data_IF_562410387161
#
_entry.id   IF_562410387161
#
_cell.length_a   1.000
_cell.length_b   1.000
_cell.length_c   1.000
_cell.angle_alpha   90.00
_cell.angle_beta   90.00
_cell.angle_gamma   90.00
#
_symmetry.space_group_name_H-M   'P 1'
#
loop_
_entity.id
_entity.type
_entity.pdbx_description
1 polymer ?
#
# COMPACT_ATOMS: atom_id res chain seq x y z
N UNK A 1 10.13 13.08 5.10
CA UNK A 1 9.28 13.01 3.73
C UNK A 1 7.78 13.27 3.64
N UNK A 2 7.48 14.60 3.27
CA UNK A 2 6.06 14.62 3.11
C UNK A 2 5.27 15.10 1.99
N UNK A 3 4.36 13.81 1.32
CA UNK A 3 3.83 14.21 0.09
C UNK A 3 2.28 15.02 0.00
N UNK A 4 1.89 15.94 -1.11
CA UNK A 4 0.57 16.36 -0.52
C UNK A 4 0.19 15.99 -2.63
N UNK A 5 -0.61 15.14 -2.14
CA UNK A 5 -1.20 14.76 -3.92
C UNK A 5 -1.76 16.14 -4.28
N UNK A 6 -2.71 15.77 -5.65
CA UNK A 6 -3.64 16.44 -6.24
C UNK A 6 -2.56 17.36 -6.78
N UNK A 7 -3.24 18.12 -7.42
CA UNK A 7 -3.26 19.43 -8.76
C UNK A 7 -3.01 20.67 -7.44
N UNK A 8 -1.95 21.55 -7.96
CA UNK A 8 -1.23 23.03 -7.38
C UNK A 8 -2.86 23.83 -7.43
N UNK A 9 -3.23 23.98 -6.77
CA UNK A 9 -4.48 24.98 -7.05
C UNK A 9 -5.70 25.02 -6.45
N UNK A 10 -5.61 23.24 -6.28
CA UNK A 10 -7.19 22.28 -5.10
C UNK A 10 -7.56 22.97 -4.19
N UNK A 11 -8.57 23.24 -3.59
CA UNK A 11 -9.06 23.93 -2.16
C UNK A 11 -8.56 22.88 -1.56
N UNK A 12 -8.31 21.10 -1.17
CA UNK A 12 -8.00 20.47 -0.27
C UNK A 12 -6.38 20.34 0.24
N UNK A 13 -6.21 20.81 -0.66
CA UNK A 13 -4.73 20.88 -1.10
C UNK A 13 -3.64 22.19 -0.18
N UNK A 14 -4.28 23.27 -0.14
CA UNK A 14 -4.44 24.67 0.05
C UNK A 14 -3.84 24.86 1.33
N UNK A 15 -4.48 24.18 2.44
CA UNK A 15 -4.31 24.41 4.16
C UNK A 15 -2.77 23.63 4.44
N UNK A 16 -2.22 22.55 3.20
CA UNK A 16 -0.98 22.06 3.48
C UNK A 16 0.03 22.84 2.75
N UNK A 17 -0.30 23.12 1.56
CA UNK A 17 0.81 24.10 0.88
C UNK A 17 0.95 25.66 1.74
N UNK A 18 -0.12 26.21 2.39
CA UNK A 18 0.21 27.02 3.42
C UNK A 18 1.20 26.97 4.94
N UNK A 19 0.79 25.66 5.29
CA UNK A 19 1.76 24.86 6.51
C UNK A 19 3.14 24.69 6.48
N UNK A 20 3.33 24.25 4.80
CA UNK A 20 4.63 23.86 4.42
C UNK A 20 5.22 24.90 3.88
N UNK A 21 4.69 26.19 3.44
CA UNK A 21 5.44 27.71 3.33
C UNK A 21 5.98 28.28 4.39
N UNK A 22 4.83 27.93 5.91
CA UNK A 22 5.19 28.55 6.77
C UNK A 22 6.54 27.79 7.40
N UNK A 23 6.05 26.67 7.52
CA UNK A 23 7.29 25.45 8.10
C UNK A 23 8.95 25.68 7.26
N UNK A 24 8.70 26.14 5.83
CA UNK A 24 10.07 26.39 5.32
C UNK A 24 10.28 27.37 5.69
N UNK A 25 9.61 28.82 6.14
CA UNK A 25 10.29 29.91 6.87
C UNK A 25 10.65 30.09 7.97
N UNK A 26 9.97 28.67 9.04
CA UNK A 26 10.67 29.07 9.90
C UNK A 26 12.00 27.84 10.18
N UNK A 27 11.83 26.55 9.68
CA UNK A 27 13.10 26.10 9.69
C UNK A 27 14.25 26.82 8.96
N UNK A 28 14.35 27.12 7.49
CA UNK A 28 15.32 28.07 6.56
C UNK A 28 15.21 27.31 5.53
N UNK A 29 15.35 27.53 4.08
CA UNK A 29 15.62 26.58 2.98
C UNK A 29 16.57 25.73 3.25
N UNK A 30 17.86 25.77 3.48
CA UNK A 30 19.24 24.58 3.76
C UNK A 30 18.46 23.44 4.78
N UNK A 31 17.30 23.70 5.38
CA UNK A 31 16.39 22.82 5.59
C UNK A 31 15.26 21.65 5.75
N UNK A 32 15.05 22.79 4.67
CA UNK A 32 13.40 21.96 3.90
C UNK A 32 13.65 22.13 2.27
N UNK A 33 13.76 21.21 1.97
CA UNK A 33 13.39 21.47 -0.06
C UNK A 33 12.07 21.19 -0.32
N UNK A 34 12.03 21.64 -1.71
CA UNK A 34 10.50 21.53 -2.55
C UNK A 34 10.73 20.99 -3.70
N UNK A 35 10.41 19.10 -3.82
CA UNK A 35 10.45 18.81 -4.98
C UNK A 35 8.70 19.08 -5.59
N UNK A 36 8.87 19.72 -6.71
CA UNK A 36 7.63 19.59 -7.33
C UNK A 36 7.73 18.89 -8.60
N UNK A 37 6.55 17.58 -8.46
CA UNK A 37 5.81 17.02 -9.64
C UNK A 37 4.94 17.16 -10.91
N UNK A 38 5.61 17.41 -11.73
CA UNK A 38 4.87 17.65 -13.13
C UNK A 38 4.42 16.92 -14.11
N UNK A 39 3.34 17.20 -15.02
CA UNK A 39 3.10 16.38 -16.43
C UNK A 39 4.18 17.24 -17.50
N UNK A 40 4.52 16.51 -18.17
CA UNK A 40 4.67 17.17 -19.75
C UNK A 40 4.01 16.45 -20.79
N UNK A 41 2.76 16.58 -20.90
CA UNK A 41 1.86 15.81 -22.40
C UNK A 41 2.99 16.06 -23.22
N UNK A 42 2.85 14.71 -24.44
CA UNK A 42 3.12 14.76 -25.48
C UNK A 42 1.75 14.68 -26.61
N UNK A 43 1.44 15.71 -27.53
CA UNK A 43 0.55 15.80 -27.85
C UNK A 43 1.11 15.57 -29.25
N UNK A 44 0.49 14.48 -29.58
CA UNK A 44 0.30 13.23 -31.11
C UNK A 44 0.00 13.69 -32.28
N UNK A 45 -0.56 15.21 -32.24
CA UNK A 45 -1.37 15.55 -33.62
C UNK A 45 -0.23 16.66 -34.11
N UNK A 46 0.65 17.01 -33.11
CA UNK A 46 1.49 17.97 -33.62
C UNK A 46 3.52 17.07 -33.43
N UNK A 47 3.33 15.93 -32.97
CA UNK A 47 4.54 15.06 -32.48
C UNK A 47 5.64 16.24 -31.38
N UNK A 48 4.77 16.86 -30.45
CA UNK A 48 5.54 17.58 -29.25
C UNK A 48 5.48 17.62 -28.12
N UNK A 49 6.28 17.82 -26.85
CA UNK A 49 6.16 18.15 -25.79
C UNK A 49 5.73 18.84 -25.36
N UNK A 50 4.79 19.54 -24.37
CA UNK A 50 4.09 20.89 -23.87
C UNK A 50 4.73 21.09 -22.87
N UNK A 51 5.78 21.90 -22.61
CA UNK A 51 6.18 23.00 -21.66
C UNK A 51 5.52 23.52 -20.10
N UNK A 52 4.10 24.25 -21.47
CA UNK A 52 3.29 25.70 -20.54
C UNK A 52 2.42 24.76 -19.10
N UNK A 53 2.08 23.54 -19.25
CA UNK A 53 1.30 23.16 -17.85
C UNK A 53 2.44 22.76 -16.38
N UNK A 54 3.20 22.35 -16.36
CA UNK A 54 4.58 22.74 -15.97
C UNK A 54 4.66 24.53 -15.60
N UNK A 55 4.67 25.32 -16.46
CA UNK A 55 4.95 26.39 -16.23
C UNK A 55 3.95 27.11 -16.02
N UNK A 56 2.59 26.60 -15.97
CA UNK A 56 1.51 27.34 -15.27
C UNK A 56 1.42 26.54 -13.56
N UNK A 57 1.85 25.49 -13.58
CA UNK A 57 1.76 24.73 -11.80
C UNK A 57 2.75 25.30 -11.31
N UNK A 58 4.12 25.61 -11.92
CA UNK A 58 5.07 26.39 -10.91
C UNK A 58 5.05 27.98 -10.72
N UNK A 59 4.44 28.12 -11.59
CA UNK A 59 3.50 30.13 -11.41
C UNK A 59 2.77 29.86 -10.37
N UNK A 60 1.79 29.19 -10.16
CA UNK A 60 0.28 28.72 -9.64
C UNK A 60 1.31 28.23 -7.57
N UNK A 61 1.97 27.94 -7.69
CA UNK A 61 3.02 27.82 -6.44
C UNK A 61 3.77 28.48 -6.04
N UNK A 62 4.33 29.84 -6.64
CA UNK A 62 5.25 30.87 -6.50
C UNK A 62 4.07 31.55 -6.06
N UNK A 63 3.02 32.07 -6.75
CA UNK A 63 1.72 33.10 -6.32
C UNK A 63 1.36 32.66 -4.95
N UNK A 64 1.39 31.24 -4.30
CA UNK A 64 1.55 30.88 -2.90
C UNK A 64 2.58 31.41 -2.07
N UNK A 65 3.62 31.99 -2.89
CA UNK A 65 4.89 32.47 -1.74
C UNK A 65 5.88 30.97 -1.78
N UNK A 66 5.87 29.70 -2.86
CA UNK A 66 6.34 28.89 -2.35
C UNK A 66 7.08 28.43 -3.98
N UNK A 67 8.90 28.25 -3.52
CA UNK A 67 9.33 28.31 -4.95
C UNK A 67 10.16 26.79 -4.97
N UNK A 68 9.79 26.12 -5.90
CA UNK A 68 10.32 24.73 -6.07
C UNK A 68 11.71 24.89 -6.09
N UNK A 69 12.51 23.95 -5.39
CA UNK A 69 14.10 23.92 -5.41
C UNK A 69 14.31 22.66 -6.47
N UNK A 70 13.41 21.90 -6.72
CA UNK A 70 13.57 20.72 -7.68
C UNK A 70 12.22 20.44 -8.81
N UNK A 71 12.09 20.05 -9.56
CA UNK A 71 11.11 19.87 -10.73
C UNK A 71 11.18 18.78 -11.15
N UNK A 72 10.92 17.39 -11.36
CA UNK A 72 10.33 16.08 -11.57
C UNK A 72 9.57 16.04 -12.69
N UNK A 73 9.47 16.05 -13.98
CA UNK A 73 8.71 15.90 -14.95
C UNK A 73 8.15 14.86 -15.31
N UNK A 74 7.39 14.51 -15.37
CA UNK A 74 6.58 13.36 -15.56
C UNK A 74 6.47 13.28 -16.95
N UNK A 75 7.06 12.25 -18.11
CA UNK A 75 6.31 12.43 -19.45
C UNK A 75 6.52 10.43 -20.27
N UNK A 76 5.78 10.78 -21.06
CA UNK A 76 5.98 9.35 -21.74
C UNK A 76 7.13 9.27 -22.98
N UNK A 77 7.93 10.31 -23.11
CA UNK A 77 8.83 10.77 -23.91
C UNK A 77 10.45 11.06 -23.62
N UNK A 78 11.32 11.27 -23.77
CA UNK A 78 12.58 11.44 -23.33
C UNK A 78 12.35 13.44 -23.69
N UNK A 79 12.67 13.83 -22.57
CA UNK A 79 13.04 15.63 -22.28
C UNK A 79 14.28 15.94 -23.02
N UNK A 80 14.51 16.36 -24.23
CA UNK A 80 15.20 16.69 -24.74
C UNK A 80 16.06 18.37 -24.00
N UNK A 81 17.68 18.71 -24.22
CA UNK A 81 18.25 18.98 -23.23
C UNK A 81 17.32 21.26 -23.81
N UNK A 82 16.69 20.93 -24.76
CA UNK A 82 16.17 22.44 -24.35
C UNK A 82 15.08 22.45 -23.96
N UNK A 83 14.04 21.72 -24.10
CA UNK A 83 12.92 21.35 -22.96
C UNK A 83 13.46 22.08 -21.49
N UNK A 84 14.01 20.94 -21.07
CA UNK A 84 14.87 21.43 -19.67
C UNK A 84 15.15 22.32 -19.47
N UNK A 85 16.02 23.30 -20.15
CA UNK A 85 16.95 24.62 -20.35
C UNK A 85 15.42 25.50 -20.56
N UNK A 86 14.30 25.36 -20.99
CA UNK A 86 13.38 26.16 -21.39
C UNK A 86 12.21 26.02 -19.96
N UNK A 87 12.16 25.09 -19.16
CA UNK A 87 11.55 24.52 -17.99
C UNK A 87 12.15 25.65 -16.70
N UNK A 88 13.50 25.35 -16.85
CA UNK A 88 14.49 25.77 -15.91
C UNK A 88 14.52 27.68 -16.04
N UNK A 89 14.49 28.13 -17.37
CA UNK A 89 14.55 29.78 -16.96
C UNK A 89 12.82 30.13 -16.82
N UNK A 90 12.18 29.67 -17.26
CA UNK A 90 10.33 30.04 -17.15
C UNK A 90 10.02 29.77 -15.24
N UNK A 91 10.69 28.18 -14.67
CA UNK A 91 10.61 28.05 -13.45
C UNK A 91 11.25 28.67 -12.41
N UNK A 92 12.49 29.46 -12.81
CA UNK A 92 13.68 29.87 -11.84
C UNK A 92 14.27 29.13 -10.88
N UNK A 93 14.53 27.63 -11.82
CA UNK A 93 15.59 26.99 -11.13
C UNK A 93 17.06 26.72 -11.88
N UNK A 94 18.12 25.78 -11.34
CA UNK A 94 19.22 25.55 -12.06
C UNK A 94 18.83 24.69 -12.76
N UNK A 95 19.86 24.40 -14.18
CA UNK A 95 19.19 23.81 -15.06
C UNK A 95 19.29 22.20 -14.64
N UNK A 96 20.19 21.84 -13.53
CA UNK A 96 20.96 20.36 -13.18
C UNK A 96 19.64 20.08 -12.20
N UNK A 97 18.40 20.79 -11.95
CA UNK A 97 17.51 19.97 -10.54
C UNK A 97 15.72 20.37 -11.28
N UNK A 98 16.36 20.71 -13.39
CA UNK A 98 15.03 20.04 -13.85
C UNK A 98 15.56 18.25 -14.09
N UNK A 99 14.39 17.06 -13.45
CA UNK A 99 14.71 16.10 -14.15
C UNK A 99 13.25 15.71 -15.11
N UNK A 100 14.06 14.65 -15.66
CA UNK A 100 12.66 14.13 -16.07
C UNK A 100 12.27 12.85 -15.24
N UNK A 101 11.09 11.90 -15.64
CA UNK A 101 10.98 10.93 -14.75
C UNK A 101 9.56 10.64 -16.10
N UNK A 102 10.46 9.07 -16.86
CA UNK A 102 9.55 8.36 -18.05
C UNK A 102 8.90 7.44 -17.50
N UNK A 103 7.52 7.19 -18.02
CA UNK A 103 6.68 6.23 -17.68
C UNK A 103 7.56 4.91 -17.33
N UNK A 104 7.23 4.07 -16.93
CA UNK A 104 7.90 2.31 -16.85
C UNK A 104 7.25 1.28 -16.82
N UNK A 105 7.50 0.62 -17.38
CA UNK A 105 6.74 -1.30 -17.16
C UNK A 105 6.40 -1.51 -16.04
N UNK A 106 7.65 -1.00 -15.08
CA UNK A 106 7.14 -1.58 -13.40
C UNK A 106 7.42 -0.28 -12.37
N UNK A 107 6.19 -0.16 -11.74
CA UNK A 107 6.29 0.75 -11.05
C UNK A 107 7.72 0.44 -9.94
N UNK A 108 8.34 -0.29 -9.41
CA UNK A 108 9.49 -0.63 -8.89
C UNK A 108 10.36 -0.13 -9.92
N UNK A 109 10.82 0.17 -10.89
CA UNK A 109 11.78 0.53 -12.14
C UNK A 109 12.00 2.36 -11.52
N UNK A 110 11.07 3.08 -10.90
CA UNK A 110 11.02 4.47 -10.90
C UNK A 110 12.38 4.86 -10.38
N UNK A 111 12.31 4.40 -9.26
CA UNK A 111 13.46 4.55 -8.36
C UNK A 111 14.61 4.36 -8.98
N UNK A 112 15.19 3.16 -9.91
CA UNK A 112 16.47 3.75 -11.15
C UNK A 112 16.34 4.45 -12.02
N UNK A 113 15.29 4.81 -12.34
CA UNK A 113 14.50 5.60 -13.23
C UNK A 113 15.32 6.76 -12.52
N UNK A 114 15.01 7.78 -11.57
CA UNK A 114 15.64 8.59 -11.24
C UNK A 114 16.75 8.85 -10.47
N UNK A 115 17.55 7.52 -10.19
CA UNK A 115 19.04 7.65 -9.91
C UNK A 115 19.65 7.98 -10.71
N UNK A 116 19.20 7.29 -12.13
CA UNK A 116 19.96 8.08 -13.57
C UNK A 116 19.54 9.33 -13.50
N UNK A 117 18.74 9.79 -13.23
CA UNK A 117 18.65 11.56 -13.24
C UNK A 117 19.52 12.19 -11.83
N UNK A 118 20.13 12.20 -10.90
CA UNK A 118 20.77 12.13 -9.95
C UNK A 118 20.05 12.83 -9.10
N UNK A 119 18.72 12.54 -8.90
CA UNK A 119 17.97 13.06 -7.45
C UNK A 119 18.41 12.80 -6.48
N UNK A 120 18.60 11.72 -5.88
CA UNK A 120 19.33 11.91 -4.74
C UNK A 120 20.60 12.28 -4.37
N UNK A 121 21.07 13.00 -5.38
CA UNK A 121 22.44 13.63 -5.49
C UNK A 121 21.80 15.31 -5.26
N UNK A 122 20.85 15.51 -6.35
CA UNK A 122 20.81 16.99 -6.08
C UNK A 122 19.73 17.08 -4.73
N UNK A 123 19.14 16.34 -4.77
CA UNK A 123 18.34 17.00 -3.21
C UNK A 123 19.14 16.81 -1.94
N UNK A 124 20.44 16.29 -1.76
CA UNK A 124 21.70 16.17 -1.26
C UNK A 124 22.51 17.35 -1.08
N UNK A 125 22.75 17.88 -2.43
CA UNK A 125 23.05 19.25 -2.23
C UNK A 125 22.29 20.25 -1.96
N UNK A 126 21.28 20.17 -2.33
CA UNK A 126 20.12 21.07 -1.77
C UNK A 126 19.97 21.45 -0.41
N UNK A 127 20.30 20.42 0.36
CA UNK A 127 20.18 20.42 1.63
C UNK A 127 21.85 20.50 2.36
N UNK A 128 22.56 20.75 1.45
CA UNK A 128 24.12 20.16 1.93
C UNK A 128 24.92 19.47 2.92
N UNK A 129 23.71 17.83 2.68
CA UNK A 129 23.64 16.84 3.06
C UNK A 129 25.16 16.25 2.42
N UNK A 130 26.34 15.82 2.81
CA UNK A 130 27.12 15.05 2.56
C UNK A 130 27.23 13.39 2.47
N UNK A 131 26.09 13.06 1.43
CA UNK A 131 25.78 11.26 1.60
C UNK A 131 26.67 10.99 0.27
N UNK A 132 26.95 9.55 0.78
CA UNK A 132 27.09 8.47 -0.54
C UNK A 132 26.46 8.32 -1.74
N UNK A 133 26.87 7.75 -2.43
CA UNK A 133 25.94 7.48 -3.32
C UNK A 133 24.88 6.04 -3.52
N UNK A 134 24.06 6.41 -3.37
CA UNK A 134 22.70 5.32 -3.00
C UNK A 134 23.27 3.87 -3.14
N UNK A 135 23.34 2.58 -2.50
CA UNK A 135 23.55 1.67 -2.88
C UNK A 135 22.05 0.85 -2.96
N UNK A 136 21.92 0.79 -4.92
CA UNK A 136 20.46 0.10 -4.92
C UNK A 136 20.48 -1.54 -5.32
N UNK A 137 22.00 -1.90 -5.19
CA UNK A 137 22.15 -3.52 -5.71
C UNK A 137 21.21 -4.40 -5.16
N UNK A 138 20.56 -4.93 -4.35
CA UNK A 138 19.29 -5.15 -3.62
C UNK A 138 17.87 -4.83 -4.92
N UNK A 139 17.86 -3.62 -4.65
CA UNK A 139 16.65 -2.99 -5.52
C UNK A 139 16.52 -3.34 -6.78
N UNK A 140 17.71 -3.01 -7.53
CA UNK A 140 18.18 -3.82 -9.12
C UNK A 140 17.54 -5.21 -8.55
N UNK A 141 18.41 -6.15 -8.45
CA UNK A 141 18.27 -7.47 -8.31
C UNK A 141 16.54 -7.75 -8.21
N UNK A 142 15.84 -6.83 -7.17
CA UNK A 142 14.47 -7.30 -6.90
C UNK A 142 13.99 -7.02 -8.34
N UNK A 143 14.10 -5.86 -8.84
CA UNK A 143 13.41 -5.38 -10.29
C UNK A 143 13.76 -5.85 -11.39
N UNK A 144 14.76 -7.05 -11.18
CA UNK A 144 15.35 -8.01 -12.40
C UNK A 144 14.21 -9.31 -11.89
N UNK A 145 14.24 -9.68 -10.82
CA UNK A 145 13.25 -10.86 -10.80
C UNK A 145 12.04 -10.73 -10.62
N UNK A 146 11.39 -9.18 -10.59
CA UNK A 146 10.01 -8.70 -11.25
C UNK A 146 9.75 -8.79 -12.54
N UNK A 147 10.77 -8.89 -13.02
CA UNK A 147 11.18 -8.83 -14.71
C UNK A 147 10.82 -9.97 -15.61
N UNK A 148 11.14 -11.17 -14.65
CA UNK A 148 11.78 -12.76 -15.09
C UNK A 148 10.95 -13.90 -14.10
N UNK A 149 9.78 -13.53 -14.06
CA UNK A 149 8.87 -14.81 -13.06
C UNK A 149 9.01 -16.04 -13.99
N UNK A 150 9.00 -16.83 -13.06
CA UNK A 150 9.28 -18.23 -13.82
C UNK A 150 7.90 -19.37 -13.80
N UNK A 151 7.06 -18.80 -12.35
CA UNK A 151 5.63 -19.46 -12.20
C UNK A 151 4.51 -18.69 -12.04
N UNK A 152 3.78 -18.66 -12.23
CA UNK A 152 2.30 -18.20 -12.37
C UNK A 152 1.45 -18.98 -10.90
N UNK A 153 0.83 -17.57 -10.23
CA UNK A 153 -0.20 -18.17 -8.96
C UNK A 153 -1.58 -17.58 -9.38
N UNK A 154 -2.54 -17.88 -8.84
CA UNK A 154 -3.66 -17.21 -8.87
C UNK A 154 -4.22 -17.15 -7.25
N UNK A 155 -4.25 -15.92 -6.84
CA UNK A 155 -5.24 -15.71 -4.99
C UNK A 155 -6.37 -15.09 -5.52
N UNK A 156 -7.20 -15.89 -5.11
CA UNK A 156 -8.60 -15.59 -4.71
C UNK A 156 -8.67 -14.24 -3.06
N UNK A 157 -8.78 -12.95 -3.85
CA UNK A 157 -9.18 -12.18 -2.90
C UNK A 157 -10.34 -11.94 -2.50
N UNK A 158 -11.04 -12.61 -1.06
CA UNK A 158 -12.57 -12.49 -1.05
C UNK A 158 -12.29 -11.12 -0.14
N UNK A 159 -13.42 -10.15 -0.89
CA UNK A 159 -13.62 -9.37 -0.02
C UNK A 159 -15.26 -8.33 -0.08
N UNK A 160 -15.07 -7.35 0.51
CA UNK A 160 -16.96 -6.61 0.21
C UNK A 160 -16.49 -5.39 -0.67
N UNK A 161 -14.83 -4.54 -1.03
CA UNK A 161 -14.65 -3.61 -1.62
C UNK A 161 -13.62 -3.73 -3.10
N UNK A 162 -14.28 -5.18 -3.56
CA UNK A 162 -13.47 -5.53 -4.60
C UNK A 162 -13.81 -4.77 -6.30
N UNK A 163 -15.02 -4.20 -6.49
CA UNK A 163 -15.06 -2.85 -6.95
C UNK A 163 -14.18 -1.70 -7.12
N UNK A 164 -13.85 -1.46 -5.81
CA UNK A 164 -12.81 -0.58 -5.92
C UNK A 164 -11.29 -1.03 -5.61
N UNK A 165 -10.12 -1.53 -6.38
CA UNK A 165 -9.16 -1.85 -5.95
C UNK A 165 -8.02 -1.33 -5.17
N UNK A 166 -8.63 -0.25 -5.21
CA UNK A 166 -7.38 1.01 -4.56
C UNK A 166 -7.69 0.74 -3.01
N UNK A 167 -8.72 0.17 -2.64
CA UNK A 167 -9.40 -0.23 -0.89
C UNK A 167 -8.50 -1.31 -0.78
N UNK A 168 -7.72 -2.34 -1.28
CA UNK A 168 -7.23 -3.43 -1.09
C UNK A 168 -5.72 -3.52 -1.65
N UNK A 169 -4.89 -1.84 -2.10
CA UNK A 169 -3.87 -1.68 -2.90
C UNK A 169 -2.49 -2.45 -1.72
N UNK A 170 -2.61 -1.93 -0.52
CA UNK A 170 -1.67 -2.64 0.25
C UNK A 170 -1.53 -4.36 0.27
N UNK A 171 -2.81 -4.39 0.14
CA UNK A 171 -2.82 -6.38 0.06
C UNK A 171 -2.30 -6.87 -1.06
N UNK A 172 -2.60 -6.26 -1.88
CA UNK A 172 -2.13 -6.20 -3.47
C UNK A 172 -0.58 -6.79 -3.49
N UNK A 173 -0.05 -5.27 -3.27
CA UNK A 173 1.17 -5.18 -3.15
C UNK A 173 2.16 -6.10 -2.10
N UNK A 174 1.26 -6.39 -0.73
CA UNK A 174 2.19 -7.50 -0.05
C UNK A 174 2.25 -8.90 -1.04
N UNK A 175 1.36 -9.00 -1.89
CA UNK A 175 1.40 -10.58 -2.31
C UNK A 175 1.99 -10.68 -3.85
N UNK A 176 2.57 -9.34 -4.61
CA UNK A 176 3.04 -9.03 -5.34
C UNK A 176 4.40 -9.08 -4.82
N UNK A 177 4.74 -8.60 -3.72
CA UNK A 177 6.31 -8.36 -3.16
C UNK A 177 6.49 -10.21 -3.01
N UNK A 178 5.68 -11.20 -2.25
CA UNK A 178 5.86 -12.62 -1.84
C UNK A 178 5.86 -13.21 -3.41
N UNK A 179 5.39 -12.65 -4.41
CA UNK A 179 5.23 -13.47 -5.41
C UNK A 179 6.89 -12.95 -6.28
N UNK A 180 7.58 -11.85 -6.22
CA UNK A 180 8.89 -11.54 -6.81
C UNK A 180 9.75 -12.41 -5.89
N UNK A 181 9.52 -12.52 -4.60
CA UNK A 181 10.68 -13.13 -3.86
C UNK A 181 10.67 -14.89 -3.84
N UNK A 182 9.62 -15.23 -4.35
CA UNK A 182 8.99 -16.61 -5.07
C UNK A 182 9.47 -16.77 -6.51
N UNK A 183 9.94 -15.58 -7.19
CA UNK A 183 10.21 -16.08 -9.03
C UNK A 183 8.22 -16.16 -9.68
N UNK A 184 7.55 -15.71 -8.97
CA UNK A 184 5.81 -16.09 -9.69
C UNK A 184 5.14 -14.74 -10.01
N UNK A 185 4.62 -14.63 -10.99
CA UNK A 185 3.87 -13.95 -11.03
C UNK A 185 2.42 -13.76 -10.42
N UNK A 186 1.97 -13.22 -9.23
CA UNK A 186 0.42 -13.42 -8.78
C UNK A 186 -0.62 -12.62 -9.83
N UNK A 187 -1.88 -13.33 -9.95
CA UNK A 187 -2.75 -13.07 -10.44
C UNK A 187 -4.07 -12.98 -9.17
N UNK A 188 -4.97 -12.12 -9.35
CA UNK A 188 -5.63 -11.85 -8.23
C UNK A 188 -6.89 -12.07 -8.54
N UNK A 189 -7.56 -12.93 -8.58
CA UNK A 189 -8.84 -13.05 -8.34
C UNK A 189 -9.86 -12.29 -7.56
N UNK A 190 -10.40 -11.28 -8.50
CA UNK A 190 -11.42 -10.32 -7.31
C UNK A 190 -13.10 -11.22 -7.06
N UNK A 191 -13.18 -11.30 -6.04
CA UNK A 191 -14.43 -12.39 -5.19
C UNK A 191 -15.50 -11.13 -4.72
N UNK A 192 -16.21 -10.94 -4.99
CA UNK A 192 -17.12 -10.25 -3.75
C UNK A 192 -17.69 -11.33 -2.79
N UNK A 193 -17.74 -10.85 -1.37
CA UNK A 193 -18.25 -11.82 -0.76
C UNK A 193 -19.79 -11.81 -0.56
N UNK A 194 -20.17 -11.02 -0.85
CA UNK A 194 -21.77 -11.04 -0.76
C UNK A 194 -22.17 -11.95 -1.80
N UNK A 195 -21.76 -12.54 -2.68
CA UNK A 195 -22.15 -13.12 -4.18
C UNK A 195 -21.40 -14.66 -3.07
N UNK A 196 -20.52 -14.42 -2.71
CA UNK A 196 -20.53 -16.21 -2.67
C UNK A 196 -21.22 -17.04 -2.15
N UNK A 197 -22.09 -18.01 -2.53
CA UNK A 197 -23.04 -18.81 -1.41
C UNK A 197 -22.35 -20.68 -1.80
N UNK A 198 -23.02 -21.66 -1.19
CA UNK A 198 -22.32 -22.93 -0.91
C UNK A 198 -22.51 -23.75 -2.69
N UNK A 199 -23.29 -23.04 -3.40
CA UNK A 199 -23.06 -23.48 -4.70
C UNK A 199 -22.58 -23.27 -6.18
N UNK A 200 -21.96 -22.24 -5.65
CA UNK A 200 -21.24 -21.79 -6.28
C UNK A 200 -19.34 -21.50 -5.67
N UNK A 201 -19.32 -21.83 -4.30
CA UNK A 201 -18.09 -21.37 -4.11
C UNK A 201 -17.01 -22.39 -4.72
N UNK A 202 -17.14 -23.23 -5.24
CA UNK A 202 -16.24 -24.51 -6.16
C UNK A 202 -16.18 -23.55 -7.07
N UNK A 203 -16.99 -23.06 -8.26
CA UNK A 203 -16.42 -22.28 -9.28
C UNK A 203 -15.78 -21.25 -8.82
N UNK A 204 -16.15 -20.49 -8.22
CA UNK A 204 -15.24 -19.17 -7.95
C UNK A 204 -13.68 -19.60 -7.38
N UNK A 205 -13.35 -20.75 -6.58
CA UNK A 205 -12.26 -20.72 -5.63
C UNK A 205 -11.83 -22.50 -6.03
N UNK A 206 -12.31 -22.82 -7.17
CA UNK A 206 -11.95 -24.30 -7.52
C UNK A 206 -10.20 -24.60 -7.85
N UNK A 207 -9.85 -23.36 -9.08
CA UNK A 207 -9.34 -22.61 -10.04
C UNK A 207 -7.99 -21.87 -9.01
N UNK A 208 -8.00 -21.73 -8.16
CA UNK A 208 -7.10 -20.61 -7.10
C UNK A 208 -6.37 -21.68 -6.41
N UNK A 209 -4.63 -21.18 -6.47
CA UNK A 209 -3.65 -21.63 -5.58
C UNK A 209 -3.57 -20.69 -4.00
N UNK A 210 -4.37 -19.89 -3.93
CA UNK A 210 -4.41 -19.78 -2.66
C UNK A 210 -5.89 -18.77 -2.28
N UNK A 211 -6.32 -18.32 -1.15
CA UNK A 211 -7.34 -17.87 -0.66
C UNK A 211 -6.78 -16.76 0.28
N UNK A 212 -7.12 -15.66 0.13
CA UNK A 212 -7.19 -14.30 0.94
C UNK A 212 -8.04 -13.65 1.30
N UNK A 213 -8.39 -13.48 2.86
CA UNK A 213 -9.58 -12.79 3.02
C UNK A 213 -9.49 -11.22 4.15
N UNK A 214 -9.38 -9.92 3.29
CA UNK A 214 -8.71 -9.25 4.29
C UNK A 214 -9.89 -8.81 4.92
N UNK A 215 -9.35 -7.59 6.04
CA UNK A 215 -10.00 -7.22 7.07
C UNK A 215 -11.02 -6.23 6.07
N UNK A 216 -12.32 -5.77 7.06
CA UNK A 216 -12.85 -5.11 6.85
C UNK A 216 -13.90 -4.96 8.37
N UNK A 217 -15.11 -3.59 7.91
CA UNK A 217 -15.79 -3.97 9.31
C UNK A 217 -17.32 -4.01 8.93
N UNK A 218 -18.42 -3.80 9.64
CA UNK A 218 -19.64 -4.67 9.55
C UNK A 218 -20.18 -5.73 8.77
N UNK A 219 -21.04 -6.07 8.69
CA UNK A 219 -22.13 -7.18 8.68
C UNK A 219 -22.46 -8.05 7.33
N UNK A 220 -21.91 -7.33 6.44
CA UNK A 220 -21.62 -7.14 4.86
C UNK A 220 -20.99 -8.19 4.15
N UNK A 221 -21.86 -9.33 3.68
CA UNK A 221 -20.46 -10.47 3.33
C UNK A 221 -20.16 -11.38 4.46
N UNK A 222 -19.97 -11.42 5.29
CA UNK A 222 -19.19 -12.28 6.64
C UNK A 222 -20.11 -13.93 5.89
N UNK A 223 -21.08 -14.30 6.11
CA UNK A 223 -21.16 -15.68 5.49
C UNK A 223 -20.33 -15.99 4.58
N UNK A 224 -20.35 -15.26 3.30
CA UNK A 224 -19.59 -15.50 2.18
C UNK A 224 -18.02 -15.68 2.22
N UNK A 225 -17.28 -14.72 3.06
CA UNK A 225 -16.09 -15.03 3.42
C UNK A 225 -15.78 -16.35 4.71
N UNK A 226 -16.82 -16.24 5.37
CA UNK A 226 -16.81 -17.25 6.00
C UNK A 226 -16.99 -18.94 5.64
N UNK A 227 -17.62 -19.30 3.85
CA UNK A 227 -17.59 -20.41 3.28
C UNK A 227 -16.44 -20.29 2.49
N UNK A 228 -16.00 -18.94 2.38
CA UNK A 228 -14.57 -18.95 1.25
C UNK A 228 -13.85 -19.83 2.40
N UNK A 229 -13.56 -19.56 3.35
CA UNK A 229 -12.62 -19.70 4.25
C UNK A 229 -12.93 -21.87 5.10
N UNK A 230 -14.14 -21.98 5.22
CA UNK A 230 -14.24 -23.55 5.17
C UNK A 230 -13.95 -24.04 3.58
N UNK A 231 -13.93 -23.74 2.55
CA UNK A 231 -13.90 -24.35 1.20
C UNK A 231 -12.20 -24.45 0.90
N UNK A 232 -11.43 -22.95 2.00
CA UNK A 232 -10.09 -23.40 1.30
C UNK A 232 -9.70 -24.21 2.44
N UNK A 233 -9.99 -24.22 4.04
CA UNK A 233 -10.14 -25.91 4.75
C UNK A 233 -10.54 -27.38 4.15
N UNK A 234 -11.08 -27.05 3.72
CA UNK A 234 -11.71 -28.32 3.24
C UNK A 234 -11.06 -29.21 2.05
N UNK A 235 -10.47 -28.05 1.36
CA UNK A 235 -9.75 -28.34 0.07
C UNK A 235 -7.74 -28.41 0.35
N UNK A 236 -7.84 -27.87 1.17
CA UNK A 236 -6.59 -28.47 1.33
C UNK A 236 -5.88 -27.05 0.47
N UNK A 237 -6.62 -25.37 -0.02
CA UNK A 237 -5.69 -24.74 -0.15
C UNK A 237 -5.38 -23.45 0.80
N UNK A 238 -3.99 -23.21 0.34
CA UNK A 238 -3.40 -22.17 1.34
C UNK A 238 -4.21 -21.13 1.68
N UNK A 239 -4.17 -20.86 2.74
CA UNK A 239 -5.58 -19.42 3.19
C UNK A 239 -4.75 -18.68 3.97
N UNK A 240 -4.52 -17.02 3.84
CA UNK A 240 -4.33 -16.59 4.95
C UNK A 240 -5.79 -15.67 5.33
N UNK A 241 -5.90 -14.88 6.33
CA UNK A 241 -6.74 -13.82 6.84
C UNK A 241 -6.21 -13.29 7.40
N UNK A 242 -6.85 -11.70 7.40
CA UNK A 242 -5.93 -10.36 7.56
C UNK A 242 -7.08 -9.86 8.48
N UNK A 243 -7.13 -9.51 9.80
CA UNK A 243 -8.08 -8.76 10.69
C UNK A 243 -8.80 -9.70 10.87
N UNK A 244 -10.18 -8.81 10.39
CA UNK A 244 -11.47 -9.73 10.11
C UNK A 244 -11.26 -11.21 9.08
N UNK A 245 -10.49 -10.95 8.60
CA UNK A 245 -10.06 -12.50 7.83
C UNK A 245 -9.76 -13.59 8.56
N UNK A 246 -9.05 -13.73 10.00
CA UNK A 246 -8.67 -13.94 10.67
C UNK A 246 -9.41 -14.13 11.91
N UNK A 247 -10.27 -13.45 12.48
CA UNK A 247 -11.45 -13.78 13.54
C UNK A 247 -12.40 -14.75 12.92
N UNK A 248 -12.53 -14.70 11.47
CA UNK A 248 -13.77 -15.38 10.64
C UNK A 248 -13.13 -17.07 10.57
N UNK A 249 -12.02 -16.51 10.43
CA UNK A 249 -11.29 -18.27 10.56
C UNK A 249 -11.72 -18.94 12.08
N UNK A 250 -11.72 -18.15 12.67
CA UNK A 250 -11.91 -18.98 14.09
C UNK A 250 -13.36 -19.15 13.87
N UNK A 251 -14.29 -18.22 13.89
CA UNK A 251 -15.69 -18.20 13.76
C UNK A 251 -15.79 -19.67 13.31
N UNK A 252 -15.22 -19.95 11.51
CA UNK A 252 -15.49 -20.95 10.65
C UNK A 252 -15.26 -21.89 11.48
N UNK A 253 -13.81 -22.28 12.11
CA UNK A 253 -13.40 -23.69 12.79
C UNK A 253 -14.00 -23.65 13.88
N UNK A 254 -15.09 -22.80 14.81
CA UNK A 254 -15.64 -23.11 15.62
C UNK A 254 -16.88 -23.34 15.47
N UNK A 255 -17.41 -23.01 14.42
CA UNK A 255 -18.85 -23.50 13.63
C UNK A 255 -18.54 -25.01 12.80
N UNK A 256 -17.71 -25.18 12.34
CA UNK A 256 -17.80 -26.48 11.37
C UNK A 256 -16.67 -27.20 11.80
N UNK A 257 -15.79 -27.13 12.72
CA UNK A 257 -15.14 -28.69 13.51
C UNK A 257 -15.27 -28.61 14.52
N UNK A 258 -15.68 -27.85 15.82
CA UNK A 258 -15.77 -27.90 17.28
C UNK A 258 -17.50 -28.28 17.14
N UNK A 259 -18.12 -27.32 16.13
CA UNK A 259 -19.79 -27.83 16.63
C UNK A 259 -20.43 -26.42 17.18
N UNK A 260 -19.76 -25.63 17.59
CA UNK A 260 -20.68 -24.55 18.40
C UNK A 260 -21.33 -23.45 16.90
N UNK A 261 -22.37 -23.90 16.45
CA UNK A 261 -22.96 -23.58 15.69
C UNK A 261 -23.90 -22.18 15.15
N UNK A 262 -23.67 -21.33 16.33
CA UNK A 262 -24.01 -19.91 16.93
C UNK A 262 -22.82 -19.09 16.77
N UNK A 263 -21.57 -19.61 16.89
CA UNK A 263 -20.58 -19.08 17.29
C UNK A 263 -20.32 -18.11 16.45
N UNK A 264 -20.00 -16.42 16.76
CA UNK A 264 -19.85 -15.60 16.43
C UNK A 264 -18.58 -14.34 17.23
N UNK A 265 -18.22 -13.48 16.35
CA UNK A 265 -17.56 -12.19 17.21
C UNK A 265 -19.16 -11.40 17.85
N UNK A 266 -18.47 -11.04 19.01
CA UNK A 266 -19.58 -9.95 19.62
C UNK A 266 -20.22 -8.80 19.11
N UNK A 267 -18.81 -8.37 18.23
CA UNK A 267 -19.22 -7.06 17.45
C UNK A 267 -20.51 -7.07 15.96
N UNK A 268 -20.17 -8.71 15.40
CA UNK A 268 -21.12 -8.94 14.47
C UNK A 268 -22.07 -9.88 14.73
N UNK A 269 -22.25 -10.07 15.93
CA UNK A 269 -23.88 -10.92 16.75
C UNK A 269 -23.41 -10.58 18.28
N UNK A 270 -24.04 -9.88 18.70
CA UNK A 270 -23.89 -9.28 20.56
C UNK A 270 -24.66 -10.55 21.23
N UNK A 271 -25.53 -11.74 20.36
CA UNK A 271 -26.27 -12.52 20.73
C UNK A 271 -26.01 -13.64 20.96
N UNK A 272 -24.76 -13.94 20.08
CA UNK A 272 -24.23 -15.54 20.44
C UNK A 272 -24.13 -15.91 21.59
N UNK A 273 -24.57 -17.25 21.85
CA UNK A 273 -24.37 -17.99 23.04
C UNK A 273 -23.10 -18.91 22.96
N UNK A 274 -22.28 -18.47 22.10
CA UNK A 274 -20.25 -18.99 21.81
C UNK A 274 -19.72 -17.86 21.36
N UNK A 275 -19.13 -16.77 21.99
CA UNK A 275 -18.54 -15.52 21.90
C UNK A 275 -17.30 -15.88 21.44
N UNK A 276 -16.89 -16.76 20.42
CA UNK A 276 -15.23 -16.82 20.30
C UNK A 276 -14.61 -15.58 19.78
N UNK A 277 -14.79 -14.46 19.57
CA UNK A 277 -14.09 -13.42 19.14
C UNK A 277 -14.68 -12.29 20.24
N UNK A 278 -14.15 -11.51 21.09
CA UNK A 278 -14.75 -10.43 21.99
C UNK A 278 -13.71 -9.36 22.13
N UNK A 279 -13.96 -7.86 22.99
CA UNK A 279 -13.51 -7.08 23.29
C UNK A 279 -12.04 -7.38 24.30
N UNK A 280 -11.01 -7.06 24.36
CA UNK A 280 -10.02 -7.45 25.45
C UNK A 280 -10.72 -7.00 26.90
N UNK A 281 -10.29 -7.69 27.75
CA UNK A 281 -10.95 -6.74 29.34
C UNK A 281 -10.52 -5.56 29.46
N UNK A 282 -9.34 -4.67 29.27
CA UNK A 282 -8.94 -3.51 29.39
C UNK A 282 -10.00 -2.16 28.04
N UNK A 283 -10.42 -2.86 27.23
CA UNK A 283 -11.31 -1.97 26.39
C UNK A 283 -12.83 -2.26 27.03
N UNK A 284 -12.94 -2.75 27.74
CA UNK A 284 -14.13 -3.00 28.75
C UNK A 284 -14.56 -1.17 28.98
N UNK A 285 -15.64 -0.58 28.72
CA UNK A 285 -16.14 0.64 29.01
C UNK A 285 -15.49 2.03 28.38
N UNK A 286 -14.77 2.19 27.15
CA UNK A 286 -14.28 2.90 26.29
C UNK A 286 -15.15 3.68 25.44
N UNK A 287 -15.91 4.66 26.16
CA UNK A 287 -16.85 5.02 25.43
C UNK A 287 -15.85 6.28 23.86
N UNK A 288 -14.58 6.33 23.67
CA UNK A 288 -14.47 7.08 22.94
C UNK A 288 -13.71 6.29 21.51
N UNK A 289 -14.45 5.50 20.99
CA UNK A 289 -13.70 4.65 19.77
C UNK A 289 -12.58 4.92 19.04
N UNK A 290 -11.87 6.39 18.68
CA UNK A 290 -11.17 7.30 18.07
C UNK A 290 -10.00 6.66 17.54
N UNK A 291 -8.77 7.74 18.40
CA UNK A 291 -7.44 7.01 18.82
C UNK A 291 -7.55 5.99 19.89
N UNK A 292 -8.12 5.91 20.62
CA UNK A 292 -7.96 5.04 21.98
C UNK A 292 -7.86 3.57 22.17
N UNK A 293 -8.76 3.05 21.03
CA UNK A 293 -8.27 1.93 20.85
C UNK A 293 -6.89 1.34 20.23
N UNK A 294 -6.23 1.97 19.67
CA UNK A 294 -5.19 1.86 19.24
C UNK A 294 -4.29 1.11 20.34
N UNK A 295 -3.40 -0.48 20.09
CA UNK A 295 -3.18 -0.69 20.95
C UNK A 295 -1.53 -1.07 20.94
N UNK A 296 -0.70 0.37 19.78
CA UNK A 296 0.51 -0.08 19.70
C UNK A 296 0.80 -1.39 19.04
N UNK A 297 2.30 -1.14 19.13
CA UNK A 297 3.21 -2.56 18.85
C UNK A 297 3.72 -2.90 19.65
N UNK A 298 3.15 -5.00 20.05
CA UNK A 298 3.32 -5.42 20.81
C UNK A 298 4.64 -7.12 20.64
N UNK A 299 5.52 -7.23 20.88
CA UNK A 299 6.14 -8.29 20.81
C UNK A 299 5.79 -9.28 20.96
N UNK A 300 6.49 -10.07 19.51
CA UNK A 300 5.41 -11.32 19.15
C UNK A 300 6.54 -12.52 18.85
N UNK A 301 6.44 -13.56 19.99
CA UNK A 301 7.25 -14.55 20.40
C UNK A 301 7.22 -15.46 18.93
N UNK A 302 7.21 -15.98 17.81
CA UNK A 302 7.25 -17.04 17.08
C UNK A 302 7.70 -18.87 17.73
N UNK A 303 7.01 -19.46 17.67
CA UNK A 303 7.02 -20.70 17.69
C UNK A 303 7.77 -21.46 16.47
N UNK A 304 8.89 -22.16 16.70
CA UNK A 304 9.81 -22.58 15.86
C UNK A 304 9.10 -23.69 15.21
N UNK A 305 8.12 -24.50 15.71
CA UNK A 305 7.15 -25.39 14.86
C UNK A 305 6.24 -25.08 14.23
N UNK A 306 5.93 -23.65 14.23
CA UNK A 306 4.38 -23.05 12.96
C UNK A 306 4.91 -22.79 11.93
N UNK A 307 4.40 -23.17 10.91
CA UNK A 307 4.71 -22.99 9.07
C UNK A 307 5.13 -21.66 8.88
N UNK A 308 4.28 -20.43 9.96
CA UNK A 308 4.72 -19.17 9.29
C UNK A 308 6.34 -18.83 9.92
N UNK A 309 6.92 -19.64 10.92
CA UNK A 309 8.01 -19.31 11.29
C UNK A 309 9.77 -19.37 10.27
N UNK A 310 9.30 -19.80 8.77
CA UNK A 310 10.22 -20.12 8.05
C UNK A 310 10.69 -18.54 7.57
N UNK A 311 9.78 -18.05 7.12
CA UNK A 311 9.69 -16.65 6.67
C UNK A 311 10.20 -15.34 7.55
N UNK A 312 10.85 -15.75 9.08
CA UNK A 312 11.12 -14.80 10.12
C UNK A 312 11.98 -15.61 10.65
N UNK A 313 13.14 -14.81 10.82
CA UNK A 313 14.62 -15.37 10.89
C UNK A 313 14.89 -15.49 12.76
N UNK A 314 15.38 -16.68 12.61
CA UNK A 314 15.29 -16.69 14.71
C UNK A 314 15.95 -15.21 15.17
N UNK A 315 15.52 -15.34 16.06
CA UNK A 315 15.77 -13.75 17.12
C UNK A 315 15.28 -12.85 16.94
N UNK A 316 14.22 -12.32 15.53
CA UNK A 316 13.63 -11.63 14.99
C UNK A 316 12.38 -11.50 15.78
N UNK A 317 12.45 -10.29 16.20
CA UNK A 317 11.05 -10.28 17.45
C UNK A 317 10.36 -9.20 17.07
N UNK A 318 9.37 -9.93 16.03
CA UNK A 318 8.49 -9.26 15.03
C UNK A 318 7.43 -8.23 16.00
N UNK A 319 7.72 -7.16 15.68
CA UNK A 319 6.12 -6.11 16.13
C UNK A 319 5.01 -5.94 15.79
N UNK A 320 4.21 -6.70 16.19
CA UNK A 320 2.94 -6.69 15.60
C UNK A 320 1.87 -5.71 16.17
N UNK A 321 0.85 -4.90 15.41
CA UNK A 321 -0.45 -4.40 16.32
C UNK A 321 -1.09 -5.76 17.08
N UNK A 322 -1.76 -6.22 18.45
CA UNK A 322 -2.57 -6.54 18.44
C UNK A 322 -3.98 -6.27 18.09
N UNK A 323 -4.42 -7.19 18.00
CA UNK A 323 -6.03 -7.16 17.71
C UNK A 323 -6.93 -6.27 18.45
N UNK A 324 -8.27 -5.78 18.13
CA UNK A 324 -9.11 -5.01 19.33
C UNK A 324 -9.79 -6.04 19.77
N UNK A 325 -9.82 -7.46 19.22
CA UNK A 325 -10.51 -8.42 19.63
C UNK A 325 -9.64 -9.64 19.83
N UNK A 326 -10.21 -10.12 20.41
CA UNK A 326 -9.00 -11.61 20.94
C UNK A 326 -10.10 -12.86 20.91
N UNK A 327 -9.16 -14.03 20.27
CA UNK A 327 -10.24 -15.31 20.38
C UNK A 327 -9.74 -15.49 21.68
N UNK A 328 -11.14 -16.40 21.62
CA UNK A 328 -11.17 -17.87 22.83
C UNK A 328 -9.87 -18.54 23.01
N UNK A 329 -9.35 -18.25 24.41
CA UNK A 329 -8.18 -19.35 24.39
C UNK A 329 -8.54 -20.85 24.31
N UNK A 330 -9.92 -21.05 24.35
CA UNK A 330 -9.87 -22.68 23.98
C UNK A 330 -10.23 -22.92 22.79
N UNK A 331 -10.10 -22.23 21.56
CA UNK A 331 -10.12 -22.50 20.31
C UNK A 331 -9.00 -22.09 19.63
N UNK A 332 -8.20 -20.99 20.25
CA UNK A 332 -7.12 -20.46 19.36
C UNK A 332 -5.28 -21.60 19.40
#
# INVERSE_FOLDING_TARGET
IIEVGGTVGDIESQPFLESIRQFQHEVGHDNAILIHVTLIPYLSASQELKTKPTQASVKDLQGMGIQPDIIVCRSEHPLDQSIKDKIALFCNVPQSHVLQNLDVEYLYEAPLAMEKEHLAQVACECLHLDCPEPDLADWKKMVEDLRHPTDEVQVALVGKYVSLHDAYISVVEALKHGGITNHATVHIKWIDSETVTPENVEELLGDCNGVLVPGGFGSRGIEGKILAIQYARTHGIPFLGLCLGMQLTIVEYARNVIGYTDAHSVELDPNTTHPVIALMPDQNGVEDIGGTLRLGADPCVLDKKFRAFPPYRPGDTSWRHPQRLQGNQEIS
#
